data_IF_818702175324
#
_entry.id   IF_818702175324
#
_cell.length_a   1.000
_cell.length_b   1.000
_cell.length_c   1.000
_cell.angle_alpha   90.00
_cell.angle_beta   90.00
_cell.angle_gamma   90.00
#
_symmetry.space_group_name_H-M   'P 1'
#
loop_
_entity.id
_entity.type
_entity.pdbx_description
1 polymer ?
#
# COMPACT_ATOMS: atom_id res chain seq x y z
N UNK A 1 -33.69 7.02 -11.98
CA UNK A 1 -34.03 6.82 -13.90
C UNK A 1 -32.90 5.92 -14.27
N UNK A 2 -33.98 4.48 -14.21
CA UNK A 2 -32.82 3.41 -14.83
C UNK A 2 -32.54 3.71 -16.40
N UNK A 3 -30.88 3.10 -16.60
CA UNK A 3 -31.24 2.61 -17.90
C UNK A 3 -30.21 1.20 -17.90
N UNK A 4 -31.12 -0.07 -18.24
CA UNK A 4 -30.65 -1.49 -18.89
C UNK A 4 -30.71 -1.26 -20.12
N UNK A 5 -30.19 -1.74 -21.20
CA UNK A 5 -30.58 -2.49 -22.06
C UNK A 5 -30.21 -3.91 -22.43
N UNK A 6 -31.45 -4.41 -23.18
CA UNK A 6 -31.75 -5.27 -24.11
C UNK A 6 -31.91 -5.07 -25.25
N UNK A 7 -31.62 -6.44 -25.95
CA UNK A 7 -32.50 -7.17 -26.71
C UNK A 7 -32.11 -8.73 -27.63
N UNK A 8 -33.22 -8.73 -27.68
CA UNK A 8 -33.14 -10.54 -28.41
C UNK A 8 -33.28 -10.41 -29.86
N UNK A 9 -33.52 -11.80 -29.99
CA UNK A 9 -33.68 -11.90 -31.62
C UNK A 9 -34.17 -13.23 -31.87
N UNK A 10 -35.22 -13.80 -31.94
CA UNK A 10 -35.97 -14.68 -32.65
C UNK A 10 -35.55 -15.08 -33.96
N UNK A 11 -35.32 -16.18 -34.75
CA UNK A 11 -35.75 -16.39 -35.93
C UNK A 11 -35.65 -17.90 -36.30
N UNK A 12 -37.18 -18.37 -36.65
CA UNK A 12 -37.11 -20.09 -36.98
C UNK A 12 -36.95 -20.54 -37.74
N UNK A 13 -36.22 -21.63 -38.45
CA UNK A 13 -36.35 -21.95 -40.11
C UNK A 13 -36.16 -23.57 -39.49
N UNK A 14 -37.01 -24.12 -40.20
CA UNK A 14 -37.26 -25.50 -40.32
C UNK A 14 -36.05 -26.64 -41.19
N UNK A 15 -35.31 -27.23 -41.59
CA UNK A 15 -35.42 -28.69 -42.34
C UNK A 15 -34.05 -29.47 -42.39
N UNK A 16 -34.31 -30.64 -42.66
CA UNK A 16 -33.74 -31.98 -43.32
C UNK A 16 -32.98 -32.59 -42.96
N UNK A 17 -32.47 -33.93 -41.87
CA UNK A 17 -31.53 -35.23 -42.05
C UNK A 17 -30.12 -34.85 -42.32
N UNK A 18 -29.71 -35.73 -41.20
CA UNK A 18 -28.17 -35.94 -41.02
C UNK A 18 -27.27 -36.43 -42.40
N UNK A 19 -26.28 -37.66 -41.65
CA UNK A 19 -25.26 -37.96 -40.53
C UNK A 19 -24.31 -37.58 -40.64
N UNK A 20 -23.70 -38.28 -39.52
CA UNK A 20 -22.58 -38.58 -38.86
C UNK A 20 -21.12 -37.78 -38.48
N UNK A 21 -21.09 -37.70 -36.70
CA UNK A 21 -20.24 -37.00 -35.89
C UNK A 21 -18.77 -36.87 -36.65
N UNK A 22 -18.12 -35.95 -36.51
CA UNK A 22 -17.09 -35.64 -36.34
C UNK A 22 -16.74 -35.14 -35.20
N UNK A 23 -16.57 -35.35 -34.27
CA UNK A 23 -15.87 -34.84 -32.55
C UNK A 23 -15.12 -33.97 -33.15
N UNK A 24 -15.56 -32.40 -33.45
CA UNK A 24 -15.00 -31.52 -33.24
C UNK A 24 -15.24 -30.74 -31.91
N UNK A 25 -14.47 -29.43 -31.73
CA UNK A 25 -14.51 -29.02 -30.12
C UNK A 25 -14.00 -29.50 -28.84
N UNK A 26 -12.94 -28.61 -28.19
CA UNK A 26 -13.14 -27.36 -28.14
C UNK A 26 -11.67 -27.40 -27.06
N UNK A 27 -10.78 -26.57 -27.64
CA UNK A 27 -10.05 -25.95 -26.82
C UNK A 27 -10.39 -25.31 -25.30
N UNK A 28 -10.27 -25.79 -24.32
CA UNK A 28 -10.34 -25.06 -23.36
C UNK A 28 -9.49 -24.19 -22.61
N UNK A 29 -8.58 -23.28 -23.38
CA UNK A 29 -7.59 -22.70 -22.98
C UNK A 29 -8.25 -21.14 -23.09
N UNK A 30 -9.27 -20.83 -23.65
CA UNK A 30 -10.12 -19.30 -24.20
C UNK A 30 -11.32 -19.35 -22.78
N UNK A 31 -11.59 -20.23 -22.41
CA UNK A 31 -12.54 -20.35 -21.41
C UNK A 31 -11.64 -19.69 -19.78
N UNK A 32 -10.24 -20.26 -19.48
CA UNK A 32 -9.58 -19.88 -18.75
C UNK A 32 -8.86 -19.07 -18.29
N UNK A 33 -8.91 -17.93 -19.88
CA UNK A 33 -8.41 -16.72 -20.35
C UNK A 33 -9.34 -15.35 -19.56
N UNK A 34 -10.80 -16.05 -19.68
CA UNK A 34 -11.73 -15.21 -19.38
C UNK A 34 -11.83 -14.92 -17.46
N UNK A 35 -12.02 -15.86 -17.00
CA UNK A 35 -12.42 -16.23 -15.81
C UNK A 35 -11.35 -15.86 -15.00
N UNK A 36 -9.72 -15.55 -15.60
CA UNK A 36 -8.93 -14.79 -14.86
C UNK A 36 -9.11 -13.77 -15.33
N UNK A 37 -9.45 -13.25 -16.26
CA UNK A 37 -9.28 -11.20 -15.99
C UNK A 37 -10.46 -10.82 -15.30
N UNK A 38 -11.60 -11.31 -15.19
CA UNK A 38 -12.67 -11.00 -13.87
C UNK A 38 -12.04 -11.29 -12.88
N UNK A 39 -10.63 -11.90 -11.98
CA UNK A 39 -10.66 -12.28 -10.55
C UNK A 39 -9.82 -11.08 -10.61
N UNK A 40 -8.84 -10.05 -11.55
CA UNK A 40 -7.75 -9.24 -11.47
C UNK A 40 -8.43 -7.82 -11.35
N UNK A 41 -9.98 -7.70 -11.72
CA UNK A 41 -10.54 -6.68 -11.39
C UNK A 41 -11.16 -6.29 -10.09
N UNK A 42 -11.46 -7.30 -9.74
CA UNK A 42 -12.22 -7.66 -8.17
C UNK A 42 -10.58 -7.48 -6.91
N UNK A 43 -9.52 -7.54 -7.25
CA UNK A 43 -8.18 -7.73 -6.26
C UNK A 43 -7.70 -6.52 -6.37
N UNK A 44 -7.95 -5.55 -7.44
CA UNK A 44 -7.27 -4.37 -7.78
C UNK A 44 -8.04 -2.86 -7.25
N UNK A 45 -7.20 -1.75 -6.87
CA UNK A 45 -7.96 -0.26 -6.73
C UNK A 45 -6.73 0.41 -8.30
N UNK A 46 -7.64 0.41 -9.57
CA UNK A 46 -6.98 1.28 -10.48
C UNK A 46 -7.31 3.22 -9.73
N UNK A 47 -6.38 3.89 -11.10
CA UNK A 47 -6.10 4.98 -10.92
C UNK A 47 -7.75 5.72 -11.03
N UNK A 48 -7.78 6.68 -10.08
CA UNK A 48 -9.17 7.28 -9.94
C UNK A 48 -10.30 6.68 -9.52
N UNK A 49 -9.88 5.10 -9.17
CA UNK A 49 -10.97 4.69 -7.93
C UNK A 49 -10.93 4.68 -6.52
N UNK A 50 -12.03 4.48 -6.19
CA UNK A 50 -12.02 4.41 -4.49
C UNK A 50 -13.59 3.60 -3.82
N UNK A 51 -13.19 3.18 -2.75
CA UNK A 51 -14.01 2.59 -1.66
C UNK A 51 -14.60 3.49 -0.94
N UNK A 52 -15.74 3.74 -0.64
CA UNK A 52 -16.76 3.55 0.51
C UNK A 52 -16.61 3.17 1.61
N UNK A 53 -16.87 3.80 2.81
CA UNK A 53 -17.48 3.16 3.93
C UNK A 53 -18.03 1.79 3.55
N UNK A 54 -17.87 0.76 4.09
CA UNK A 54 -18.46 -0.58 3.49
C UNK A 54 -18.03 -1.59 2.53
N UNK A 55 -17.58 -0.64 1.07
CA UNK A 55 -16.77 -1.60 0.23
C UNK A 55 -15.51 -2.21 0.82
N UNK A 56 -15.51 -3.21 -0.46
CA UNK A 56 -14.21 -3.70 -0.38
C UNK A 56 -13.70 -4.65 -1.80
N UNK A 57 -12.21 -5.08 -1.43
CA UNK A 57 -11.76 -5.45 -2.81
C UNK A 57 -11.86 -6.95 -1.89
N UNK A 58 -11.06 -7.90 -2.93
CA UNK A 58 -11.15 -9.12 -2.58
C UNK A 58 -9.90 -10.07 -3.53
N UNK A 59 -9.15 -10.95 -2.98
CA UNK A 59 -8.15 -11.60 -3.75
C UNK A 59 -8.65 -12.29 -4.85
N UNK A 60 -8.28 -13.08 -5.96
CA UNK A 60 -9.19 -13.74 -6.70
C UNK A 60 -9.36 -15.36 -6.29
N UNK A 61 -8.92 -15.49 -4.97
CA UNK A 61 -8.82 -16.39 -3.85
C UNK A 61 -9.65 -16.31 -2.92
N UNK A 62 -10.82 -15.29 -2.88
CA UNK A 62 -11.12 -14.69 -1.73
C UNK A 62 -10.73 -14.81 -0.58
N UNK A 63 -9.34 -15.21 -0.09
CA UNK A 63 -8.65 -15.62 1.13
C UNK A 63 -8.25 -14.09 1.67
N UNK A 64 -7.95 -13.28 0.96
CA UNK A 64 -7.66 -11.92 1.20
C UNK A 64 -9.20 -10.97 0.93
N UNK A 65 -8.63 -9.98 1.94
CA UNK A 65 -9.56 -8.89 1.15
C UNK A 65 -9.16 -7.64 2.49
N UNK A 66 -9.56 -6.27 1.56
CA UNK A 66 -9.31 -5.08 1.88
C UNK A 66 -10.64 -4.13 2.00
N UNK A 67 -10.90 -3.95 3.38
CA UNK A 67 -12.28 -3.17 3.65
C UNK A 67 -12.05 -1.44 3.95
N UNK A 68 -12.56 -0.90 3.10
CA UNK A 68 -12.75 0.42 4.09
C UNK A 68 -13.79 0.51 4.83
N UNK A 69 -13.93 0.17 6.54
CA UNK A 69 -14.40 0.33 7.31
C UNK A 69 -15.76 1.19 7.60
N UNK A 70 -16.50 1.33 8.06
CA UNK A 70 -17.56 2.09 8.55
C UNK A 70 -17.06 3.52 9.63
N UNK A 71 -16.02 2.52 10.30
CA UNK A 71 -15.08 3.56 11.65
C UNK A 71 -14.05 4.22 11.18
N UNK A 72 -13.62 3.89 9.87
CA UNK A 72 -12.55 4.80 8.89
C UNK A 72 -11.75 4.51 8.41
N UNK A 73 -11.63 3.01 9.27
CA UNK A 73 -10.43 2.85 8.64
C UNK A 73 -10.25 1.64 7.39
N UNK A 74 -8.84 2.10 6.45
CA UNK A 74 -8.62 1.20 5.59
C UNK A 74 -8.26 0.00 5.84
N UNK A 75 -8.89 -1.71 6.25
CA UNK A 75 -8.01 -2.79 7.04
C UNK A 75 -8.03 -3.97 5.91
N UNK A 76 -6.62 -4.72 6.20
CA UNK A 76 -6.55 -5.70 5.14
C UNK A 76 -6.15 -6.84 5.77
N UNK A 77 -6.90 -8.01 5.55
CA UNK A 77 -7.32 -8.91 6.22
C UNK A 77 -7.09 -10.57 5.69
N UNK A 78 -6.76 -11.21 6.62
CA UNK A 78 -6.36 -12.41 6.13
C UNK A 78 -7.66 -13.53 7.10
N UNK A 79 -9.06 -13.83 6.34
CA UNK A 79 -10.15 -14.13 7.01
C UNK A 79 -10.49 -13.30 7.82
N UNK A 80 -10.31 -13.35 9.57
CA UNK A 80 -10.61 -12.27 10.14
C UNK A 80 -9.59 -11.72 10.64
N UNK A 81 -8.04 -12.01 10.72
CA UNK A 81 -7.03 -11.80 11.18
C UNK A 81 -6.55 -10.57 10.38
N UNK A 82 -6.55 -9.14 11.15
CA UNK A 82 -6.29 -7.71 10.50
C UNK A 82 -4.59 -8.17 10.33
N UNK A 83 -3.99 -8.04 8.89
CA UNK A 83 -2.80 -7.92 8.44
C UNK A 83 -2.42 -6.37 9.16
N UNK A 84 -2.61 -5.66 8.36
CA UNK A 84 -2.64 -3.98 8.07
C UNK A 84 -4.25 -3.26 8.42
N UNK A 85 -3.69 -2.00 8.91
CA UNK A 85 -4.81 -1.26 9.38
C UNK A 85 -4.01 0.79 8.71
N UNK A 86 -4.90 1.23 8.49
CA UNK A 86 -4.55 2.44 8.52
C UNK A 86 -5.05 3.40 9.92
N UNK A 87 -3.95 4.19 9.87
CA UNK A 87 -4.28 4.74 11.40
C UNK A 87 -5.60 6.41 11.49
N UNK A 88 -6.77 5.86 10.91
CA UNK A 88 -7.61 6.72 10.60
C UNK A 88 -9.10 6.46 11.03
N UNK A 89 -8.94 5.32 12.26
CA UNK A 89 -9.77 5.37 13.37
C UNK A 89 -10.81 6.42 13.85
N UNK A 90 -12.36 6.10 14.01
CA UNK A 90 -12.74 7.41 14.30
C UNK A 90 -13.62 8.74 13.32
N UNK A 91 -12.88 8.25 12.12
CA UNK A 91 -13.28 8.82 11.08
C UNK A 91 -14.64 8.43 10.17
N UNK A 92 -16.16 8.30 10.95
CA UNK A 92 -16.68 7.73 9.97
C UNK A 92 -17.46 8.27 9.19
N UNK A 93 -17.61 7.48 7.78
CA UNK A 93 -17.97 8.59 6.38
C UNK A 93 -16.44 8.40 5.56
N UNK A 94 -15.50 7.93 5.94
CA UNK A 94 -13.42 7.92 5.39
C UNK A 94 -13.64 6.91 3.81
N UNK A 95 -13.55 7.63 2.58
CA UNK A 95 -13.44 6.51 2.05
C UNK A 95 -11.64 6.50 1.44
N UNK A 96 -11.25 5.40 1.08
CA UNK A 96 -9.62 5.02 -0.08
C UNK A 96 -10.19 5.25 -1.37
N UNK A 97 -9.07 6.49 -1.64
CA UNK A 97 -9.21 6.77 -3.13
C UNK A 97 -8.04 6.60 -3.86
N UNK A 98 -7.43 5.40 -4.48
CA UNK A 98 -6.51 5.46 -5.33
C UNK A 98 -6.48 6.66 -6.16
N UNK A 99 -5.88 7.61 -6.65
CA UNK A 99 -5.46 8.70 -6.78
C UNK A 99 -4.85 8.64 -8.37
N UNK A 100 -5.08 9.86 -9.70
CA UNK A 100 -4.60 9.40 -10.81
C UNK A 100 -2.98 9.68 -10.72
N UNK A 101 -2.53 10.68 -9.43
CA UNK A 101 -1.19 11.05 -9.79
C UNK A 101 -0.48 9.82 -9.11
N UNK A 102 -1.00 8.48 -8.39
CA UNK A 102 -0.19 7.37 -8.66
C UNK A 102 -0.34 7.39 -6.78
N UNK A 103 -1.14 8.06 -5.37
CA UNK A 103 -1.19 7.54 -4.34
C UNK A 103 -2.18 7.47 -3.79
N UNK A 104 -2.25 6.54 -2.67
CA UNK A 104 -3.81 5.94 -2.23
C UNK A 104 -3.85 6.64 -1.04
N UNK A 105 -5.01 7.56 -1.25
CA UNK A 105 -5.29 8.45 0.16
C UNK A 105 -6.72 8.50 0.86
N UNK A 106 -6.35 8.24 2.29
CA UNK A 106 -8.13 8.14 3.15
C UNK A 106 -8.38 9.37 2.71
N UNK A 107 -9.44 9.83 2.74
CA UNK A 107 -10.73 11.24 3.34
C UNK A 107 -11.50 10.88 3.99
N UNK A 108 -11.34 11.76 5.03
CA UNK A 108 -12.90 12.21 5.68
C UNK A 108 -14.25 12.64 4.54
N UNK A 109 -14.64 12.29 5.69
CA UNK A 109 -16.62 12.50 4.86
C UNK A 109 -16.50 13.96 3.86
N UNK A 110 -15.79 14.45 4.74
CA UNK A 110 -15.69 16.43 4.74
C UNK A 110 -14.87 16.24 3.41
N UNK A 111 -13.67 16.04 2.62
CA UNK A 111 -12.51 15.79 2.14
C UNK A 111 -11.44 16.30 2.46
N UNK A 112 -11.16 16.03 3.63
CA UNK A 112 -9.70 16.47 4.27
C UNK A 112 -9.36 14.81 4.07
N UNK A 113 -7.52 15.13 4.32
CA UNK A 113 -6.78 14.00 3.97
C UNK A 113 -6.57 13.57 5.30
N UNK A 114 -6.97 12.53 5.35
CA UNK A 114 -6.06 11.91 6.77
C UNK A 114 -5.04 10.78 6.90
N UNK A 115 -4.62 10.43 5.72
CA UNK A 115 -3.43 9.56 5.34
C UNK A 115 -3.39 9.28 3.78
N UNK A 116 -2.50 8.98 4.04
CA UNK A 116 -1.85 9.07 2.34
C UNK A 116 -0.63 8.06 2.40
N UNK A 117 -0.14 7.23 0.95
CA UNK A 117 0.90 6.44 0.90
C UNK A 117 1.59 7.50 0.54
N UNK A 118 3.26 7.48 0.06
CA UNK A 118 4.15 8.14 -0.38
C UNK A 118 4.29 8.30 -1.84
N UNK A 119 3.46 6.95 -2.76
CA UNK A 119 3.69 6.99 -4.25
C UNK A 119 3.10 8.41 -5.40
N UNK A 120 2.88 9.87 -4.95
CA UNK A 120 2.79 10.57 -5.70
C UNK A 120 3.54 11.01 -6.18
N UNK A 121 3.58 11.06 -7.71
CA UNK A 121 4.23 11.61 -8.94
C UNK A 121 4.29 10.17 -9.71
N UNK A 122 3.73 9.25 -9.63
CA UNK A 122 3.36 8.04 -10.35
C UNK A 122 2.18 7.86 -11.24
N UNK A 123 1.22 8.49 -12.27
CA UNK A 123 0.24 8.05 -12.91
C UNK A 123 -0.36 6.77 -13.66
N UNK A 124 -1.21 6.46 -13.17
CA UNK A 124 -1.58 5.30 -13.83
C UNK A 124 -1.00 3.70 -12.75
N UNK A 125 -0.29 4.14 -11.61
CA UNK A 125 -0.02 3.50 -10.58
C UNK A 125 -1.47 2.95 -9.90
N UNK A 126 -1.31 1.53 -8.95
CA UNK A 126 -2.75 0.81 -9.17
C UNK A 126 -2.48 -0.05 -7.16
N UNK A 127 -3.30 -0.08 -6.72
CA UNK A 127 -3.09 -1.13 -5.50
C UNK A 127 -3.31 -2.40 -5.72
N UNK A 128 -2.86 -3.61 -5.50
CA UNK A 128 -2.87 -4.37 -5.94
C UNK A 128 -3.35 -5.72 -4.35
N UNK A 129 -3.96 -6.66 -4.51
CA UNK A 129 -4.35 -7.76 -3.13
C UNK A 129 -3.73 -8.77 -3.91
N UNK A 130 -2.47 -9.15 -3.74
CA UNK A 130 -1.71 -10.42 -4.85
C UNK A 130 -2.55 -11.74 -3.47
N UNK A 131 -2.78 -12.68 -4.93
CA UNK A 131 -3.72 -13.97 -3.61
C UNK A 131 -2.59 -15.11 -2.91
N UNK A 132 -1.16 -14.99 -3.41
CA UNK A 132 -0.31 -15.57 -2.74
C UNK A 132 0.42 -15.33 -1.57
N UNK A 133 0.11 -14.01 -1.22
CA UNK A 133 1.30 -12.73 -0.43
C UNK A 133 0.20 -12.06 0.18
N UNK A 134 0.29 -11.89 2.00
CA UNK A 134 -0.40 -11.35 3.07
C UNK A 134 0.14 -9.94 2.82
N UNK A 135 0.01 -9.41 1.88
CA UNK A 135 0.53 -8.16 1.69
C UNK A 135 0.11 -7.08 0.89
N UNK A 136 -0.16 -5.86 0.65
CA UNK A 136 -0.95 -4.91 -0.12
C UNK A 136 0.04 -4.11 -0.65
N UNK A 137 0.38 -4.03 -1.91
CA UNK A 137 0.83 -3.62 -2.53
C UNK A 137 0.70 -2.21 -3.89
N UNK A 138 0.94 -1.21 -3.51
CA UNK A 138 0.91 -0.48 -4.91
C UNK A 138 2.40 -0.60 -5.82
N UNK A 139 1.73 -0.79 -7.09
CA UNK A 139 2.76 -0.96 -8.11
C UNK A 139 2.61 0.51 -9.06
N UNK A 140 3.20 0.80 -9.66
CA UNK A 140 4.05 1.85 -10.80
C UNK A 140 2.56 0.91 -11.99
N UNK A 141 2.50 1.76 -13.20
CA UNK A 141 2.32 1.44 -14.56
C UNK A 141 2.75 -0.38 -15.23
N UNK A 142 4.12 0.27 -15.06
CA UNK A 142 5.27 -0.89 -15.61
C UNK A 142 5.53 -2.33 -14.15
N UNK A 143 4.44 -2.39 -13.63
CA UNK A 143 4.74 -3.26 -12.52
C UNK A 143 6.02 -3.11 -11.66
N UNK A 144 6.61 -1.88 -11.14
CA UNK A 144 7.28 -1.94 -10.35
C UNK A 144 6.78 -1.75 -9.02
N UNK A 145 6.98 -2.09 -7.81
CA UNK A 145 6.48 -2.16 -6.70
C UNK A 145 6.76 -0.13 -6.11
N UNK A 146 5.63 0.67 -4.89
CA UNK A 146 6.49 1.78 -4.90
C UNK A 146 5.86 2.09 -3.51
N UNK A 147 4.98 1.24 -3.13
CA UNK A 147 4.92 0.93 -1.69
C UNK A 147 4.18 -0.43 -1.23
N UNK A 148 4.44 -0.71 0.47
CA UNK A 148 3.60 -2.08 0.66
C UNK A 148 3.07 -2.52 2.34
N UNK A 149 2.06 -2.71 2.46
CA UNK A 149 2.06 -2.67 3.90
C UNK A 149 2.93 -3.38 4.58
N UNK A 150 3.99 -4.05 4.04
CA UNK A 150 4.93 -4.56 5.09
C UNK A 150 5.97 -3.55 5.20
N UNK A 151 6.09 -2.62 4.42
CA UNK A 151 7.02 -1.34 4.25
C UNK A 151 7.15 -0.43 3.38
N UNK A 152 7.90 0.73 3.30
CA UNK A 152 8.07 2.01 2.37
C UNK A 152 9.28 0.67 1.23
N UNK A 153 8.66 0.98 -0.04
CA UNK A 153 10.51 0.43 -1.05
C UNK A 153 10.58 1.69 -1.69
N UNK A 154 12.00 1.94 -2.21
CA UNK A 154 12.29 2.64 -2.44
C UNK A 154 13.34 4.02 -1.54
N UNK A 155 13.14 3.61 -0.62
CA UNK A 155 14.10 3.99 0.83
C UNK A 155 13.72 5.08 1.37
N UNK A 156 12.54 5.82 0.65
CA UNK A 156 11.81 6.87 1.37
C UNK A 156 10.77 6.71 2.35
N UNK A 157 10.97 7.74 3.82
CA UNK A 157 10.15 8.03 4.54
C UNK A 157 9.86 9.82 4.67
N UNK A 158 8.41 10.18 3.65
CA UNK A 158 8.39 11.10 3.53
C UNK A 158 8.43 11.63 5.01
N UNK A 159 7.97 13.09 5.18
CA UNK A 159 7.37 14.04 5.84
C UNK A 159 5.82 13.75 6.59
N UNK A 160 5.34 13.53 8.15
CA UNK A 160 4.30 13.42 8.06
C UNK A 160 3.72 11.77 8.25
N UNK A 161 4.90 10.78 7.74
CA UNK A 161 4.79 9.26 7.78
C UNK A 161 5.52 8.66 9.00
N UNK A 162 4.59 7.45 9.37
CA UNK A 162 5.44 6.79 10.25
C UNK A 162 5.42 5.17 9.94
N UNK A 163 6.45 5.18 10.45
CA UNK A 163 7.02 3.13 10.08
C UNK A 163 6.93 2.64 11.85
N UNK A 164 5.67 1.69 11.87
CA UNK A 164 5.32 1.16 12.77
C UNK A 164 6.31 0.10 13.22
N UNK A 165 6.15 -0.59 14.76
CA UNK A 165 7.19 -1.86 15.02
C UNK A 165 6.82 -2.97 14.12
N UNK A 166 7.54 -3.70 13.21
CA UNK A 166 7.72 -4.28 12.36
C UNK A 166 8.02 -4.02 10.98
N UNK A 167 7.69 -2.70 10.62
CA UNK A 167 7.63 -2.34 9.40
C UNK A 167 9.19 -1.60 8.82
N UNK A 168 9.48 -1.61 7.63
CA UNK A 168 10.93 -1.30 7.22
C UNK A 168 10.86 -0.44 6.28
N UNK A 169 11.89 0.73 5.53
CA UNK A 169 12.31 0.99 4.67
C UNK A 169 13.30 0.39 4.03
N UNK A 170 13.40 -0.05 2.34
CA UNK A 170 14.27 -0.89 2.15
C UNK A 170 14.85 0.08 0.81
N UNK A 171 16.18 0.20 0.55
CA UNK A 171 16.27 1.14 -0.40
C UNK A 171 16.39 0.43 -1.95
N UNK A 172 16.57 1.54 -3.07
CA UNK A 172 16.17 1.11 -4.37
C UNK A 172 17.02 0.20 -4.80
N UNK A 173 18.34 -0.15 -4.42
CA UNK A 173 18.95 -1.46 -4.74
C UNK A 173 18.53 -2.74 -4.05
N UNK A 174 17.60 -2.67 -3.22
CA UNK A 174 17.21 -4.11 -1.91
C UNK A 174 18.33 -4.17 -0.94
N UNK A 175 19.23 -3.57 -1.01
CA UNK A 175 20.25 -3.86 -0.23
C UNK A 175 20.30 -3.61 1.58
N UNK A 176 19.87 -2.69 1.49
CA UNK A 176 20.14 -2.04 2.93
C UNK A 176 18.40 -1.25 3.27
N UNK A 177 18.52 -1.61 4.84
CA UNK A 177 17.18 -1.91 5.10
C UNK A 177 16.94 -1.09 6.60
N UNK A 178 16.28 -0.39 6.68
CA UNK A 178 15.84 0.83 8.08
C UNK A 178 14.58 -0.14 8.61
N UNK A 179 14.56 -1.08 9.54
CA UNK A 179 14.11 -1.51 10.18
C UNK A 179 13.24 -0.78 11.78
N UNK A 180 11.95 -0.51 11.69
CA UNK A 180 11.61 -0.66 13.16
C UNK A 180 11.10 -1.64 14.39
N UNK A 181 11.91 -1.69 14.88
CA UNK A 181 12.01 -3.38 15.52
C UNK A 181 10.59 -3.27 16.42
N UNK A 182 10.18 -4.80 17.09
CA UNK A 182 9.29 -4.65 18.05
C UNK A 182 9.86 -3.95 19.65
N UNK A 183 11.02 -4.63 19.76
CA UNK A 183 11.54 -3.96 20.98
C UNK A 183 12.01 -2.27 21.11
N UNK A 184 11.23 -1.76 19.78
CA UNK A 184 11.43 -0.17 20.12
C UNK A 184 12.67 0.47 19.10
N UNK A 185 13.55 -0.17 18.64
CA UNK A 185 14.91 0.44 18.22
C UNK A 185 14.95 0.62 16.72
N UNK A 186 15.26 1.61 16.29
CA UNK A 186 14.84 1.95 14.43
C UNK A 186 16.53 1.39 14.38
N UNK A 187 16.42 0.42 13.32
CA UNK A 187 18.44 -0.01 13.18
C UNK A 187 18.40 -0.31 11.45
N UNK A 188 19.08 0.43 11.02
CA UNK A 188 19.11 -0.14 10.10
C UNK A 188 20.81 -1.07 9.53
N UNK A 189 20.12 -1.62 8.62
CA UNK A 189 21.24 -3.15 8.39
C UNK A 189 21.59 -3.40 6.74
N UNK A 190 22.11 -4.03 6.68
CA UNK A 190 23.23 -4.47 5.66
C UNK A 190 23.27 -6.13 6.00
N UNK A 191 22.02 -6.81 5.33
CA UNK A 191 21.67 -7.86 5.16
C UNK A 191 21.39 -8.20 7.15
N UNK A 192 22.75 -9.28 7.98
CA UNK A 192 22.28 -9.19 9.24
C UNK A 192 23.14 -8.05 10.08
N UNK A 193 24.29 -7.38 9.41
CA UNK A 193 25.19 -6.33 9.96
C UNK A 193 24.34 -5.02 10.44
N UNK A 194 24.41 -4.84 11.29
CA UNK A 194 23.68 -3.26 12.05
C UNK A 194 24.79 -2.65 11.44
N UNK A 195 24.48 -1.22 10.47
CA UNK A 195 24.93 0.03 10.42
C UNK A 195 25.08 1.06 10.98
N UNK A 196 23.28 1.21 11.67
CA UNK A 196 23.03 1.94 12.75
C UNK A 196 22.16 1.75 13.14
N UNK A 197 21.57 2.63 14.96
CA UNK A 197 20.62 2.35 15.67
C UNK A 197 19.85 3.70 16.41
N UNK A 198 18.78 4.34 16.58
CA UNK A 198 18.05 4.91 17.74
C UNK A 198 18.11 4.22 18.98
N UNK A 199 19.06 3.98 19.69
CA UNK A 199 19.12 3.76 21.05
C UNK A 199 18.12 3.85 22.20
N UNK A 200 17.02 2.63 21.41
CA UNK A 200 15.38 2.91 21.90
C UNK A 200 14.86 1.83 22.56
N UNK A 201 15.79 0.27 22.42
CA UNK A 201 15.26 -1.10 22.13
C UNK A 201 14.30 -1.50 23.48
N UNK A 202 14.47 -0.59 24.59
CA UNK A 202 13.85 -0.53 26.14
C UNK A 202 12.15 -0.11 25.95
N UNK A 203 11.58 0.46 24.90
CA UNK A 203 10.48 1.04 24.38
C UNK A 203 9.99 0.30 23.60
N UNK A 204 9.00 -0.93 24.28
CA UNK A 204 8.11 -1.79 23.13
C UNK A 204 7.13 -1.32 22.46
N UNK A 205 7.15 -1.52 21.23
CA UNK A 205 5.68 -0.93 20.80
C UNK A 205 6.31 0.84 20.00
N UNK A 206 7.71 1.10 20.42
CA UNK A 206 7.83 2.37 19.85
C UNK A 206 7.99 2.53 17.88
N UNK A 207 7.41 3.86 17.56
CA UNK A 207 7.11 4.09 16.08
C UNK A 207 8.46 5.52 15.65
N UNK A 208 9.08 5.50 14.64
CA UNK A 208 9.76 6.12 13.96
C UNK A 208 8.54 6.95 13.19
N UNK A 209 8.41 8.43 13.19
CA UNK A 209 8.13 9.49 12.88
C UNK A 209 8.84 10.62 11.87
N UNK A 210 8.47 10.49 10.97
CA UNK A 210 9.29 11.74 9.98
C UNK A 210 7.97 12.96 10.26
N UNK A 211 8.17 13.87 11.49
CA UNK A 211 7.35 14.59 11.62
C UNK A 211 7.22 15.92 10.64
N UNK A 212 6.10 16.34 10.49
CA UNK A 212 5.54 17.37 9.44
C UNK A 212 7.01 18.64 9.21
N UNK A 213 7.46 19.35 10.67
CA UNK A 213 8.04 20.26 11.40
C UNK A 213 9.79 19.79 10.43
N UNK A 214 10.03 18.69 10.01
CA UNK A 214 11.49 17.93 9.55
C UNK A 214 11.94 17.30 10.31
N UNK A 215 11.65 16.98 11.71
CA UNK A 215 12.39 15.90 12.29
C UNK A 215 11.70 14.43 12.37
N UNK A 216 12.60 14.07 11.90
CA UNK A 216 12.57 12.51 12.65
C UNK A 216 12.84 12.00 13.66
N UNK A 217 11.87 11.62 14.41
CA UNK A 217 11.77 10.75 15.57
C UNK A 217 11.42 9.36 16.50
N UNK A 218 11.74 9.08 17.58
CA UNK A 218 11.40 7.70 17.69
C UNK A 218 10.51 8.12 18.92
N UNK A 219 9.02 8.03 18.36
CA UNK A 219 7.90 7.89 19.83
C UNK A 219 7.71 6.67 20.34
N UNK A 220 8.09 6.68 22.00
CA UNK A 220 7.18 5.41 22.90
C UNK A 220 5.74 5.58 23.06
N UNK A 221 5.09 4.08 23.12
CA UNK A 221 3.58 4.54 23.38
C UNK A 221 3.55 5.44 24.56
N UNK A 222 2.04 6.25 24.66
CA UNK A 222 2.03 7.10 25.28
C UNK A 222 2.71 8.67 25.03
N UNK A 223 3.10 8.94 23.55
CA UNK A 223 3.70 10.02 22.88
C UNK A 223 4.77 10.34 23.74
N UNK A 224 5.82 9.62 24.29
CA UNK A 224 6.85 10.16 24.65
C UNK A 224 7.95 9.63 23.85
N UNK A 225 8.78 10.89 23.15
CA UNK A 225 9.69 10.79 22.20
C UNK A 225 11.16 10.54 23.09
N UNK A 226 11.45 9.32 22.42
CA UNK A 226 12.70 8.75 22.97
C UNK A 226 13.94 8.96 22.38
N UNK A 227 13.79 9.40 20.98
CA UNK A 227 15.29 9.84 20.49
C UNK A 227 14.26 10.76 19.29
N UNK A 228 15.44 11.35 18.98
CA UNK A 228 15.35 12.86 17.88
C UNK A 228 16.59 12.92 17.11
N UNK A 229 16.25 13.09 16.15
CA UNK A 229 17.67 13.51 14.53
C UNK A 229 18.16 14.84 14.50
N UNK A 230 17.51 15.60 15.79
CA UNK A 230 17.35 17.21 15.84
C UNK A 230 17.46 17.78 14.73
N UNK A 231 16.51 17.90 13.53
CA UNK A 231 16.54 18.30 12.35
C UNK A 231 14.77 19.41 12.09
N UNK A 232 14.47 19.45 13.47
CA UNK A 232 13.35 20.44 13.75
C UNK A 232 13.42 21.90 12.98
N UNK A 233 12.75 22.29 11.98
CA UNK A 233 12.46 23.43 11.48
C UNK A 233 12.67 23.42 10.00
N UNK A 234 12.72 22.61 9.77
CA UNK A 234 12.84 22.05 8.04
C UNK A 234 11.15 21.33 7.37
N UNK A 235 10.30 21.98 7.51
CA UNK A 235 9.41 21.58 7.43
C UNK A 235 8.69 20.75 5.71
N UNK A 236 8.27 19.30 5.95
CA UNK A 236 8.69 18.99 4.60
C UNK A 236 10.39 18.31 4.33
N UNK A 237 10.71 18.04 4.88
CA UNK A 237 11.72 16.99 4.85
C UNK A 237 11.72 15.85 5.33
N UNK A 238 12.57 14.59 4.08
CA UNK A 238 12.55 13.14 4.60
C UNK A 238 13.24 12.52 4.91
N UNK A 239 12.86 11.51 4.83
CA UNK A 239 13.96 10.47 5.89
C UNK A 239 14.44 9.84 4.37
N UNK A 240 15.98 9.33 3.89
CA UNK A 240 15.98 8.29 2.98
C UNK A 240 17.14 7.07 3.49
N UNK A 241 17.11 5.98 2.83
CA UNK A 241 17.60 4.91 3.01
C UNK A 241 18.37 5.07 1.63
N UNK A 242 19.53 5.11 1.96
CA UNK A 242 20.24 5.49 0.97
C UNK A 242 21.12 3.93 0.01
N UNK A 243 21.57 3.60 -1.07
CA UNK A 243 22.55 2.50 -1.86
C UNK A 243 23.79 2.53 -1.46
N UNK A 244 24.09 3.28 -0.29
CA UNK A 244 25.50 3.25 0.34
C UNK A 244 25.17 3.31 1.51
N UNK A 245 24.33 2.51 2.58
CA UNK A 245 24.19 1.70 3.48
C UNK A 245 24.09 3.06 4.72
N UNK A 246 23.41 4.25 4.19
CA UNK A 246 23.27 5.72 5.18
C UNK A 246 21.91 5.91 5.02
N UNK A 247 21.67 6.26 6.30
CA UNK A 247 20.40 7.04 6.38
C UNK A 247 21.03 8.44 6.58
N UNK A 248 19.43 9.57 5.25
CA UNK A 248 19.78 10.69 5.33
C UNK A 248 18.51 11.23 5.22
N UNK A 249 18.49 12.79 5.88
CA UNK A 249 17.75 13.25 5.89
C UNK A 249 17.90 14.32 5.16
N UNK A 250 16.99 14.42 4.24
CA UNK A 250 16.84 15.65 3.13
C UNK A 250 15.79 16.57 3.22
N UNK A 251 15.91 18.03 3.21
CA UNK A 251 14.80 19.05 2.83
C UNK A 251 13.97 18.59 1.82
N UNK A 252 13.20 18.97 1.83
CA UNK A 252 11.87 19.10 1.00
C UNK A 252 12.62 19.41 -0.51
N UNK A 253 13.56 20.22 -0.74
CA UNK A 253 14.62 20.85 -2.20
C UNK A 253 15.43 19.95 -2.29
N UNK A 254 15.68 18.87 -1.68
CA UNK A 254 16.74 17.44 -1.87
C UNK A 254 17.72 18.21 -1.15
N UNK A 255 17.98 18.71 -0.42
CA UNK A 255 19.49 19.29 0.23
C UNK A 255 19.56 18.33 1.55
N UNK A 256 20.34 17.68 1.75
CA UNK A 256 21.07 16.65 3.03
C UNK A 256 21.16 17.78 4.34
N UNK A 257 20.56 17.26 5.42
CA UNK A 257 20.77 18.48 6.26
C UNK A 257 21.00 16.96 7.67
N UNK A 258 21.28 15.89 7.86
CA UNK A 258 21.69 15.12 8.37
C UNK A 258 22.17 13.53 8.06
N UNK A 259 22.54 12.98 8.42
CA UNK A 259 23.46 11.41 8.08
C UNK A 259 23.40 11.02 8.98
N UNK A 260 23.35 9.37 8.82
CA UNK A 260 23.84 8.31 9.86
C UNK A 260 25.47 8.67 10.04
N UNK A 261 26.50 8.48 10.84
CA UNK A 261 27.57 8.19 10.93
C UNK A 261 28.50 7.17 9.93
#
# INVERSE_FOLDING_TARGET
MINKKAAIAIVAGSLLAGPLAVGALTQPAQAAATAAASSAADSRLGPGEWLRPGQSLKSGGGRFKLVQQHAGNLVFYDGTRALWASPTSGNPGARATMQKEGNLVIYSATNKPLWSTPTAGNPGAYLLLPNESGNLVIYSKDNKPLWSSKGYLNGKLPSGHVLNPGQSIQSSNGRYRLIQQQEGNAVLYDGRRALFHTPTASHPGARSVMERNGNWVVIAPGDRTVWSSKTAGNPGAWLSVENTGKLVIYTKDNRPIWSSR
#
